data_IF_234074048643
#
_entry.id   IF_234074048643
#
_cell.length_a   1.000
_cell.length_b   1.000
_cell.length_c   1.000
_cell.angle_alpha   90.00
_cell.angle_beta   90.00
_cell.angle_gamma   90.00
#
_symmetry.space_group_name_H-M   'P 1'
#
loop_
_entity.id
_entity.type
_entity.pdbx_description
1 polymer ?
#
# COMPACT_ATOMS: atom_id res chain seq x y z
N UNK A 1 -34.19 23.34 33.35
CA UNK A 1 -33.20 23.78 32.59
C UNK A 1 -33.30 22.54 31.60
N UNK A 2 -33.31 22.88 30.39
CA UNK A 2 -33.01 22.38 28.99
C UNK A 2 -31.74 22.31 28.62
N UNK A 3 -31.01 21.45 29.19
CA UNK A 3 -29.55 21.17 28.63
C UNK A 3 -29.36 20.41 26.57
N UNK A 4 -29.60 22.17 26.37
CA UNK A 4 -29.66 22.27 24.84
C UNK A 4 -27.76 21.60 25.10
N UNK A 5 -27.53 20.61 24.23
CA UNK A 5 -25.98 20.73 23.94
C UNK A 5 -25.96 20.86 22.59
N UNK A 6 -24.48 21.81 22.52
CA UNK A 6 -24.66 22.49 21.04
C UNK A 6 -24.90 21.56 20.00
N UNK A 7 -25.55 22.34 18.85
CA UNK A 7 -26.38 21.78 17.94
C UNK A 7 -24.59 21.37 17.05
N UNK A 8 -24.25 19.85 16.78
CA UNK A 8 -23.27 19.74 16.29
C UNK A 8 -23.71 19.44 14.54
N UNK A 9 -23.61 20.98 14.02
CA UNK A 9 -23.99 21.34 12.70
C UNK A 9 -22.80 21.32 11.67
N UNK A 10 -21.95 19.89 11.93
CA UNK A 10 -20.98 19.63 11.17
C UNK A 10 -21.10 18.43 10.27
N UNK A 11 -22.00 18.84 8.70
CA UNK A 11 -21.36 17.49 7.95
C UNK A 11 -21.14 15.95 8.18
N UNK A 12 -21.92 15.22 7.36
CA UNK A 12 -22.18 13.70 6.97
C UNK A 12 -20.62 13.62 6.33
N UNK A 13 -19.66 13.45 6.72
CA UNK A 13 -18.17 12.35 6.48
C UNK A 13 -18.15 11.64 7.26
N UNK A 14 -18.96 10.68 6.44
CA UNK A 14 -19.54 8.76 6.94
C UNK A 14 -18.29 8.34 6.77
N UNK A 15 -17.05 7.87 7.51
CA UNK A 15 -16.38 6.48 7.09
C UNK A 15 -16.60 6.20 6.03
N UNK A 16 -18.02 5.41 5.67
CA UNK A 16 -18.06 4.54 4.47
C UNK A 16 -17.98 5.06 3.00
N UNK A 17 -18.45 6.96 3.44
CA UNK A 17 -18.28 7.62 2.54
C UNK A 17 -16.73 8.07 1.54
N UNK A 18 -15.82 8.00 2.56
CA UNK A 18 -14.41 7.92 2.26
C UNK A 18 -13.85 7.23 2.07
N UNK A 19 -14.19 5.67 2.77
CA UNK A 19 -13.72 4.52 2.29
C UNK A 19 -14.38 3.96 0.67
N UNK A 20 -15.74 4.22 0.42
CA UNK A 20 -16.18 4.01 -0.95
C UNK A 20 -15.38 5.30 -1.81
N UNK A 21 -15.32 6.43 -1.14
CA UNK A 21 -13.92 7.41 -2.50
C UNK A 21 -12.77 6.79 -2.68
N UNK A 22 -12.38 6.46 -1.55
CA UNK A 22 -11.09 5.47 -2.09
C UNK A 22 -11.12 3.74 -2.70
N UNK A 23 -11.93 3.72 -2.66
CA UNK A 23 -12.16 2.49 -4.01
C UNK A 23 -12.16 2.82 -4.84
N UNK A 24 -13.29 4.02 -5.30
CA UNK A 24 -13.44 4.43 -6.31
C UNK A 24 -12.21 5.33 -7.37
N UNK A 25 -11.23 5.95 -6.86
CA UNK A 25 -10.50 6.45 -7.11
C UNK A 25 -9.16 5.39 -7.17
N UNK A 26 -9.49 3.97 -6.40
CA UNK A 26 -8.56 3.20 -6.96
C UNK A 26 -8.23 2.26 -8.31
N UNK A 27 -9.92 2.39 -8.51
CA UNK A 27 -9.90 2.23 -9.84
C UNK A 27 -9.12 2.16 -10.99
N UNK A 28 -8.55 3.49 -11.26
CA UNK A 28 -8.03 3.73 -12.67
C UNK A 28 -6.85 3.34 -12.57
N UNK A 29 -5.92 2.52 -11.46
CA UNK A 29 -4.24 1.84 -11.36
C UNK A 29 -4.62 0.58 -10.56
N UNK A 30 -6.02 -0.09 -10.34
CA UNK A 30 -6.41 -1.45 -10.83
C UNK A 30 -6.75 -1.66 -12.27
N UNK A 31 -7.18 -1.05 -12.73
CA UNK A 31 -7.91 -1.35 -14.14
C UNK A 31 -6.68 -1.38 -15.10
N UNK A 32 -5.19 -0.41 -14.49
CA UNK A 32 -3.86 -0.56 -15.89
C UNK A 32 -3.19 -1.25 -15.08
N UNK A 33 -3.53 -1.94 -13.55
CA UNK A 33 -2.59 -3.27 -13.37
C UNK A 33 -3.37 -4.57 -14.12
N UNK A 34 -4.83 -4.77 -14.55
CA UNK A 34 -5.43 -5.41 -15.06
C UNK A 34 -5.17 -5.75 -16.94
N UNK A 35 -4.70 -4.53 -17.07
CA UNK A 35 -4.54 -4.50 -18.54
C UNK A 35 -3.29 -4.45 -19.35
N UNK A 36 -2.31 -4.13 -18.53
CA UNK A 36 -0.56 -3.96 -18.44
C UNK A 36 0.08 -5.77 -18.09
N UNK A 37 -0.41 -6.53 -17.20
CA UNK A 37 0.03 -7.51 -16.49
C UNK A 37 -0.61 -8.61 -16.60
N UNK A 38 -2.46 -8.30 -16.35
CA UNK A 38 -3.07 -10.17 -15.75
C UNK A 38 -4.53 -9.79 -15.20
N UNK A 39 -5.27 -10.27 -15.93
CA UNK A 39 -6.91 -10.52 -14.96
C UNK A 39 -6.45 -11.35 -13.88
N UNK A 40 -5.52 -11.74 -13.38
CA UNK A 40 -5.20 -11.94 -12.02
C UNK A 40 -5.44 -11.34 -10.78
N UNK A 41 -5.43 -9.49 -11.07
CA UNK A 41 -5.43 -8.65 -10.25
C UNK A 41 -6.75 -8.87 -9.83
N UNK A 42 -7.74 -8.80 -10.78
CA UNK A 42 -9.35 -8.98 -10.69
C UNK A 42 -9.43 -10.12 -9.98
N UNK A 43 -8.89 -11.26 -9.91
CA UNK A 43 -9.05 -12.60 -9.39
C UNK A 43 -9.09 -12.56 -7.68
N UNK A 44 -7.53 -11.88 -7.69
CA UNK A 44 -7.32 -12.03 -6.21
C UNK A 44 -7.77 -10.71 -5.61
N UNK A 45 -8.58 -9.63 -6.30
CA UNK A 45 -9.80 -8.49 -5.71
C UNK A 45 -10.94 -9.56 -5.45
N UNK A 46 -11.66 -10.22 -6.40
CA UNK A 46 -12.60 -10.74 -5.57
C UNK A 46 -12.40 -11.80 -4.52
N UNK A 47 -11.37 -12.66 -4.52
CA UNK A 47 -11.12 -14.01 -3.89
C UNK A 47 -10.86 -12.82 -2.13
N UNK A 48 -10.09 -11.75 -2.85
CA UNK A 48 -9.74 -11.41 -1.19
C UNK A 48 -10.92 -10.60 -0.72
N UNK A 49 -11.95 -9.77 -1.18
CA UNK A 49 -13.22 -9.37 -1.39
C UNK A 49 -14.15 -10.25 -0.23
N UNK A 50 -14.38 -11.27 -0.73
CA UNK A 50 -15.35 -12.58 -0.39
C UNK A 50 -14.95 -13.03 1.38
N UNK A 51 -13.61 -13.30 1.04
CA UNK A 51 -12.82 -13.78 2.19
C UNK A 51 -12.66 -12.61 3.15
N UNK A 52 -12.36 -11.65 3.22
CA UNK A 52 -12.08 -10.90 4.14
C UNK A 52 -13.40 -10.23 4.73
N UNK A 53 -14.63 -10.11 3.54
CA UNK A 53 -16.11 -10.23 4.24
C UNK A 53 -16.45 -11.64 5.17
N UNK A 54 -16.56 -12.41 4.94
CA UNK A 54 -16.91 -13.35 5.61
C UNK A 54 -15.81 -13.78 6.93
N UNK A 55 -14.61 -13.51 6.82
CA UNK A 55 -13.77 -13.65 8.13
C UNK A 55 -14.42 -12.48 9.38
N UNK A 56 -14.24 -10.86 8.54
CA UNK A 56 -14.93 -10.27 9.61
C UNK A 56 -16.50 -10.78 9.83
N UNK A 57 -17.18 -11.16 9.32
CA UNK A 57 -18.80 -11.42 9.44
C UNK A 57 -18.48 -12.59 10.21
N UNK A 58 -17.91 -13.69 10.65
CA UNK A 58 -17.76 -14.34 11.42
C UNK A 58 -17.05 -13.96 12.99
N UNK A 59 -15.90 -13.40 12.64
CA UNK A 59 -15.80 -12.92 14.05
C UNK A 59 -16.16 -11.81 14.74
N UNK A 60 -17.14 -10.97 14.04
CA UNK A 60 -17.85 -10.32 14.82
C UNK A 60 -19.50 -10.91 15.20
N UNK A 61 -19.88 -12.14 14.68
CA UNK A 61 -20.37 -12.91 14.87
C UNK A 61 -20.42 -13.78 16.72
N UNK A 62 -19.42 -14.03 16.53
CA UNK A 62 -18.60 -14.81 17.21
C UNK A 62 -18.31 -13.79 18.93
N UNK A 63 -17.56 -12.73 18.61
CA UNK A 63 -18.12 -11.68 19.76
C UNK A 63 -19.61 -10.84 19.60
N UNK A 64 -20.18 -11.73 19.21
CA UNK A 64 -21.82 -10.79 19.53
C UNK A 64 -22.07 -9.13 19.02
N UNK A 65 -21.46 -9.01 17.98
CA UNK A 65 -21.58 -7.63 17.21
C UNK A 65 -22.30 -7.28 16.18
N UNK A 66 -22.95 -6.51 16.07
CA UNK A 66 -24.09 -6.19 14.55
C UNK A 66 -23.23 -6.46 13.61
N UNK A 67 -22.99 -7.51 12.64
CA UNK A 67 -22.30 -7.58 11.43
C UNK A 67 -22.56 -6.92 10.45
N UNK A 68 -24.21 -6.65 10.44
CA UNK A 68 -24.22 -5.93 9.04
C UNK A 68 -23.92 -3.79 9.14
N UNK A 69 -23.40 -3.84 10.45
CA UNK A 69 -23.51 -2.02 10.87
C UNK A 69 -21.66 -2.51 10.40
N UNK A 70 -21.05 -2.74 10.70
CA UNK A 70 -19.62 -3.10 10.82
C UNK A 70 -19.29 -3.11 9.07
N UNK A 71 -19.95 -4.15 8.57
CA UNK A 71 -19.69 -4.37 6.99
C UNK A 71 -19.87 -3.47 6.23
N UNK A 72 -20.80 -3.00 6.11
CA UNK A 72 -21.03 -1.14 5.56
C UNK A 72 -20.18 0.12 6.03
N UNK A 73 -18.87 -0.35 6.65
CA UNK A 73 -17.90 0.69 6.87
C UNK A 73 -17.12 0.72 5.50
N UNK A 74 -17.17 0.01 4.58
CA UNK A 74 -16.17 -0.49 3.28
C UNK A 74 -14.48 -0.73 3.82
N UNK A 75 -14.52 -0.80 4.54
CA UNK A 75 -12.62 -0.51 5.53
C UNK A 75 -12.28 -1.95 5.04
N UNK A 76 -13.31 -2.77 4.89
CA UNK A 76 -12.83 -4.41 4.97
C UNK A 76 -12.24 -4.65 3.19
N UNK A 77 -13.31 -3.92 2.61
CA UNK A 77 -13.09 -3.73 0.94
C UNK A 77 -12.09 -3.35 0.50
N UNK A 78 -11.48 -1.84 1.37
CA UNK A 78 -10.20 -1.16 0.94
C UNK A 78 -9.10 -2.36 1.82
N UNK A 79 -9.07 -2.76 2.38
CA UNK A 79 -8.32 -4.09 3.19
C UNK A 79 -7.66 -4.73 1.88
N UNK A 80 -9.30 -5.31 1.35
CA UNK A 80 -8.53 -6.65 0.09
C UNK A 80 -8.30 -6.06 -0.76
N UNK A 81 -8.86 -4.85 -1.55
CA UNK A 81 -8.31 -4.37 -2.58
C UNK A 81 -6.88 -3.80 -3.03
N UNK A 82 -6.22 -3.15 -0.94
CA UNK A 82 -4.57 -2.74 -1.18
C UNK A 82 -3.86 -4.16 -1.07
N UNK A 83 -4.31 -5.07 -0.62
CA UNK A 83 -4.25 -6.58 -1.00
C UNK A 83 -3.96 -7.09 -2.05
N UNK A 84 -4.82 -7.28 -3.11
CA UNK A 84 -4.98 -7.80 -3.89
C UNK A 84 -3.68 -7.03 -4.80
N UNK A 85 -3.59 -5.39 -4.92
CA UNK A 85 -3.12 -4.69 -5.93
C UNK A 85 -1.39 -5.16 -5.66
N UNK A 86 -1.14 -5.41 -4.33
CA UNK A 86 0.13 -5.30 -3.65
C UNK A 86 0.42 -7.08 -3.64
N UNK A 87 -0.50 -8.36 -4.11
CA UNK A 87 0.06 -9.62 -4.36
C UNK A 87 0.16 -9.75 -6.12
N UNK A 88 1.03 -10.91 -6.16
CA UNK A 88 1.16 -11.24 -7.40
C UNK A 88 0.42 -11.73 -7.92
N UNK A 89 0.12 -11.57 -9.19
CA UNK A 89 -1.09 -11.81 -9.40
C UNK A 89 -1.50 -13.03 -9.99
N UNK A 90 -0.37 -13.94 -10.27
CA UNK A 90 -0.54 -14.94 -10.98
C UNK A 90 -0.61 -16.10 -9.42
N UNK A 91 -0.33 -15.63 -8.41
CA UNK A 91 -0.48 -16.38 -7.12
C UNK A 91 -1.62 -17.60 -7.24
N UNK A 92 -1.05 -18.59 -6.47
CA UNK A 92 -2.46 -19.27 -6.41
C UNK A 92 -3.47 -18.70 -5.15
N UNK A 93 -4.79 -19.47 -5.81
CA UNK A 93 -6.12 -18.80 -5.06
C UNK A 93 -5.48 -18.60 -3.57
N UNK A 94 -5.24 -20.19 -2.69
CA UNK A 94 -5.11 -20.12 -1.53
C UNK A 94 -4.07 -19.04 -0.72
N UNK A 95 -3.52 -18.52 -1.21
CA UNK A 95 -2.26 -17.70 -0.97
C UNK A 95 -3.15 -16.35 -0.84
N UNK A 96 -3.69 -15.78 -1.71
CA UNK A 96 -5.19 -14.86 -1.25
C UNK A 96 -5.51 -14.62 -0.32
N UNK A 97 -6.05 -16.24 -0.31
CA UNK A 97 -7.70 -16.31 0.42
C UNK A 97 -6.75 -16.53 2.27
N UNK A 98 -5.47 -16.98 2.28
CA UNK A 98 -4.77 -16.63 3.56
C UNK A 98 -4.67 -15.80 3.85
N UNK A 99 -3.83 -14.52 2.87
CA UNK A 99 -3.39 -13.27 3.14
C UNK A 99 -4.71 -12.15 3.73
N UNK A 100 -5.57 -12.67 2.62
CA UNK A 100 -7.19 -11.86 2.96
C UNK A 100 -7.53 -11.94 4.26
N UNK A 101 -7.41 -13.47 4.85
CA UNK A 101 -8.20 -13.69 6.66
C UNK A 101 -7.16 -12.96 7.26
N UNK A 102 -5.82 -13.18 6.78
CA UNK A 102 -4.59 -12.89 8.20
C UNK A 102 -4.53 -11.19 8.50
N UNK A 103 -4.81 -10.74 7.31
CA UNK A 103 -5.52 -8.90 7.18
C UNK A 103 -6.35 -8.84 8.46
N UNK A 104 -7.36 -9.58 7.85
CA UNK A 104 -8.47 -9.48 8.85
C UNK A 104 -8.07 -9.50 10.65
N UNK A 105 -7.94 -10.67 10.78
CA UNK A 105 -7.68 -11.62 11.98
C UNK A 105 -6.56 -10.70 12.77
N UNK A 106 -5.27 -10.80 12.09
CA UNK A 106 -4.38 -9.95 12.76
C UNK A 106 -4.25 -7.99 12.31
N UNK A 107 -4.65 -8.16 11.46
CA UNK A 107 -4.33 -6.87 11.22
C UNK A 107 -5.15 -5.47 11.59
N UNK A 108 -6.94 -5.72 11.94
CA UNK A 108 -7.61 -5.19 12.49
C UNK A 108 -8.32 -5.88 13.34
N UNK A 109 -9.03 -6.83 13.35
CA UNK A 109 -10.07 -7.43 14.54
C UNK A 109 -9.38 -7.85 15.73
N UNK A 110 -8.20 -8.48 15.56
CA UNK A 110 -7.28 -8.48 17.38
C UNK A 110 -7.01 -7.34 18.01
N UNK A 111 -6.79 -6.36 17.37
CA UNK A 111 -7.25 -4.97 18.31
C UNK A 111 -8.38 -4.47 18.48
N UNK A 112 -9.65 -4.76 18.04
CA UNK A 112 -10.96 -4.44 18.65
C UNK A 112 -11.41 -3.63 17.01
N UNK A 113 -11.38 -3.80 15.94
CA UNK A 113 -11.78 -3.50 14.59
C UNK A 113 -11.06 -2.11 14.31
N UNK A 114 -11.96 -1.34 13.23
CA UNK A 114 -11.97 0.16 12.71
C UNK A 114 -11.59 0.99 13.81
N UNK A 115 -10.26 1.91 13.81
CA UNK A 115 -10.16 2.62 14.54
C UNK A 115 -9.64 2.08 15.67
N UNK A 116 -9.13 1.26 15.72
CA UNK A 116 -7.66 0.44 16.96
C UNK A 116 -7.11 0.03 16.55
N UNK A 117 -6.61 -0.20 14.80
CA UNK A 117 -5.77 -1.40 14.48
C UNK A 117 -4.33 0.03 14.35
N UNK A 118 -3.38 -0.75 14.83
CA UNK A 118 -2.09 0.21 15.01
C UNK A 118 -1.23 -0.10 13.65
N UNK A 119 -1.78 -0.72 13.26
CA UNK A 119 -0.97 -0.87 11.85
C UNK A 119 -1.84 -1.31 10.57
N UNK A 120 -1.51 -0.38 9.21
CA UNK A 120 -2.58 -0.82 8.10
C UNK A 120 -2.69 -2.23 8.00
N UNK A 121 -3.81 -3.17 8.12
CA UNK A 121 -3.87 -4.11 8.28
C UNK A 121 -3.61 -5.45 6.59
N UNK A 122 -3.52 -4.43 5.41
CA UNK A 122 -2.97 -4.70 3.85
C UNK A 122 -1.47 -5.13 4.13
N UNK A 123 -1.05 -4.28 4.94
CA UNK A 123 0.39 -4.19 4.76
C UNK A 123 1.11 -5.41 5.69
N UNK A 124 0.37 -5.43 6.48
CA UNK A 124 -0.02 -6.95 7.65
C UNK A 124 0.64 -7.95 7.11
N UNK A 125 -0.70 -7.86 6.53
CA UNK A 125 -0.65 -9.61 5.87
C UNK A 125 0.25 -9.41 4.59
N UNK A 126 0.36 -8.44 4.00
CA UNK A 126 1.54 -8.86 2.91
C UNK A 126 2.87 -8.76 3.36
N UNK A 127 3.29 -8.67 4.24
CA UNK A 127 5.17 -8.16 4.99
C UNK A 127 4.53 -10.00 5.65
N UNK A 128 3.52 -10.52 5.96
CA UNK A 128 3.54 -11.94 6.98
C UNK A 128 3.56 -13.03 5.34
N UNK A 129 3.07 -12.54 4.43
CA UNK A 129 3.31 -13.58 3.39
C UNK A 129 4.47 -13.73 2.80
N UNK A 130 5.40 -12.40 2.57
CA UNK A 130 6.03 -11.96 2.09
C UNK A 130 7.62 -12.81 3.09
N UNK A 131 7.66 -13.10 3.86
CA UNK A 131 8.61 -13.48 4.70
C UNK A 131 8.21 -15.32 4.56
N UNK A 132 6.97 -15.48 4.76
CA UNK A 132 6.62 -16.82 5.24
C UNK A 132 6.58 -17.30 3.51
N UNK A 133 6.37 -16.83 2.82
CA UNK A 133 6.11 -17.46 1.29
C UNK A 133 6.70 -17.50 0.23
N UNK A 134 7.65 -17.00 0.67
CA UNK A 134 8.99 -15.81 -0.45
C UNK A 134 9.25 -15.80 -1.75
N UNK A 135 8.83 -17.64 -2.20
CA UNK A 135 8.83 -18.00 -4.10
C UNK A 135 8.09 -17.65 -4.41
N UNK A 136 6.99 -17.77 -3.79
CA UNK A 136 5.24 -17.43 -4.28
C UNK A 136 5.32 -15.55 -4.39
N UNK A 137 5.82 -15.18 -3.66
CA UNK A 137 5.82 -13.85 -3.66
C UNK A 137 6.67 -13.17 -4.93
N UNK A 138 7.83 -13.87 -5.13
CA UNK A 138 8.96 -13.58 -5.51
C UNK A 138 8.96 -13.61 -7.10
N UNK A 139 8.39 -15.15 -7.96
CA UNK A 139 7.82 -16.34 -8.96
C UNK A 139 6.84 -15.70 -9.35
N UNK A 140 5.82 -15.22 -9.14
CA UNK A 140 4.64 -15.26 -9.44
C UNK A 140 3.98 -14.01 -10.05
N UNK A 141 4.89 -13.14 -10.62
CA UNK A 141 4.61 -11.82 -11.14
C UNK A 141 4.18 -12.39 -12.62
N UNK A 142 3.33 -11.55 -13.17
CA UNK A 142 3.26 -11.57 -14.64
C UNK A 142 3.86 -10.78 -15.52
N UNK A 143 3.90 -11.42 -16.76
CA UNK A 143 4.82 -10.55 -17.45
C UNK A 143 4.20 -9.77 -18.56
N UNK A 144 4.94 -8.54 -19.01
CA UNK A 144 4.20 -7.71 -18.95
C UNK A 144 4.35 -7.84 -20.52
N UNK A 145 5.26 -8.76 -21.28
CA UNK A 145 4.97 -8.69 -22.73
C UNK A 145 4.00 -9.65 -23.21
N UNK A 146 3.59 -10.83 -22.46
CA UNK A 146 2.64 -11.57 -22.75
C UNK A 146 1.71 -11.38 -21.45
N UNK A 147 0.78 -10.31 -21.55
CA UNK A 147 -0.55 -9.96 -20.98
C UNK A 147 -1.32 -11.20 -20.55
N UNK A 148 -1.37 -12.27 -19.55
CA UNK A 148 -2.33 -13.65 -19.59
C UNK A 148 -3.85 -13.22 -19.68
N UNK A 149 -4.77 -14.04 -20.17
CA UNK A 149 -5.77 -14.14 -20.60
C UNK A 149 -6.47 -14.30 -19.15
N UNK A 150 -8.00 -13.83 -19.81
CA UNK A 150 -8.93 -14.20 -18.39
C UNK A 150 -8.95 -16.15 -18.47
N UNK A 151 -8.94 -16.76 -18.98
CA UNK A 151 -9.29 -18.01 -19.16
C UNK A 151 -7.46 -18.78 -18.40
N UNK A 152 -6.62 -17.90 -19.07
CA UNK A 152 -5.00 -18.62 -18.66
C UNK A 152 -4.97 -17.99 -17.25
N UNK A 153 -5.39 -16.90 -16.90
CA UNK A 153 -5.12 -16.62 -15.25
C UNK A 153 -6.31 -17.51 -14.37
N UNK A 154 -7.53 -17.92 -14.55
CA UNK A 154 -8.04 -18.51 -13.85
C UNK A 154 -7.42 -20.12 -13.97
N UNK A 155 -6.89 -20.79 -15.03
CA UNK A 155 -6.52 -22.07 -14.71
C UNK A 155 -5.19 -22.19 -13.85
N UNK A 156 -4.12 -20.81 -13.94
CA UNK A 156 -2.97 -20.67 -13.28
C UNK A 156 -3.13 -20.43 -11.54
N UNK A 157 -4.28 -19.58 -11.49
CA UNK A 157 -4.93 -19.57 -9.80
C UNK A 157 -5.24 -20.28 -9.59
N UNK A 158 -5.97 -21.07 -10.01
CA UNK A 158 -7.03 -22.49 -9.39
C UNK A 158 -6.54 -24.12 -9.82
N UNK A 159 -5.51 -23.60 -10.98
CA UNK A 159 -4.64 -25.35 -11.30
C UNK A 159 -3.59 -25.54 -10.16
N UNK A 160 -2.87 -26.64 -11.04
CA UNK A 160 -1.98 -27.24 -10.31
C UNK A 160 -0.83 -25.91 -10.55
N UNK A 161 -0.08 -25.92 -9.12
CA UNK A 161 1.18 -25.30 -9.05
C UNK A 161 1.95 -25.56 -9.74
N UNK A 162 2.44 -27.01 -9.96
CA UNK A 162 3.35 -27.31 -10.87
C UNK A 162 3.47 -27.44 -12.64
N UNK A 163 2.52 -26.40 -12.86
CA UNK A 163 2.03 -25.75 -14.11
C UNK A 163 3.32 -25.09 -14.45
N UNK A 164 4.27 -24.89 -15.58
CA UNK A 164 5.62 -24.20 -15.42
C UNK A 164 4.94 -22.79 -16.19
N UNK A 165 4.88 -21.95 -15.61
CA UNK A 165 4.86 -20.61 -16.02
C UNK A 165 5.41 -19.84 -16.95
N UNK A 166 6.26 -20.68 -17.44
CA UNK A 166 7.62 -20.00 -18.14
C UNK A 166 6.94 -19.02 -19.38
N UNK A 167 7.47 -18.15 -19.64
CA UNK A 167 7.04 -16.86 -20.53
C UNK A 167 5.82 -16.18 -19.91
N UNK A 168 5.21 -16.13 -19.01
CA UNK A 168 3.68 -15.99 -18.40
C UNK A 168 4.00 -15.19 -17.20
N UNK A 169 5.05 -15.20 -16.60
CA UNK A 169 6.08 -14.86 -15.46
C UNK A 169 6.81 -13.79 -15.87
N UNK A 170 7.41 -13.06 -14.98
CA UNK A 170 8.28 -12.05 -15.67
C UNK A 170 8.93 -11.35 -14.31
N UNK A 171 10.03 -10.84 -13.91
CA UNK A 171 10.74 -10.06 -13.49
C UNK A 171 10.10 -8.83 -12.87
N UNK A 172 9.78 -8.24 -12.13
CA UNK A 172 9.78 -6.84 -11.70
C UNK A 172 11.05 -5.92 -11.87
N UNK A 173 10.84 -4.52 -12.69
CA UNK A 173 12.14 -3.46 -13.29
C UNK A 173 13.03 -3.30 -11.96
N UNK A 174 12.24 -3.30 -10.51
CA UNK A 174 12.85 -3.51 -9.05
C UNK A 174 13.75 -4.20 -9.30
N UNK A 175 13.20 -5.46 -9.20
CA UNK A 175 13.88 -7.04 -8.80
C UNK A 175 15.24 -7.10 -10.03
N UNK A 176 14.69 -6.80 -11.40
CA UNK A 176 15.67 -6.95 -12.33
C UNK A 176 16.98 -6.15 -12.15
N UNK A 177 16.65 -5.37 -12.11
CA UNK A 177 17.58 -3.81 -12.13
C UNK A 177 18.62 -4.12 -10.94
N UNK A 178 18.20 -4.19 -9.65
CA UNK A 178 18.99 -5.05 -8.36
C UNK A 178 19.48 -6.16 -8.53
N UNK A 179 18.89 -7.30 -8.95
CA UNK A 179 19.97 -8.23 -9.53
C UNK A 179 21.01 -8.04 -10.12
N UNK A 180 20.92 -7.33 -11.21
CA UNK A 180 21.95 -6.64 -12.60
C UNK A 180 23.41 -5.94 -12.67
N UNK A 181 22.36 -4.99 -11.68
CA UNK A 181 23.74 -3.51 -11.27
C UNK A 181 24.66 -4.02 -11.24
N UNK A 182 24.86 -4.59 -10.54
CA UNK A 182 26.65 -4.71 -10.35
C UNK A 182 27.07 -6.04 -11.56
N UNK A 183 26.41 -6.49 -12.59
CA UNK A 183 27.06 -6.78 -13.78
C UNK A 183 27.25 -6.36 -14.94
N UNK A 184 25.58 -5.53 -15.00
CA UNK A 184 25.78 -4.78 -16.26
C UNK A 184 25.69 -3.10 -16.37
N UNK A 185 25.95 -2.88 -16.89
CA UNK A 185 26.25 -1.29 -17.36
C UNK A 185 24.50 -0.78 -17.39
N UNK A 186 24.06 0.50 -16.85
CA UNK A 186 22.80 0.94 -16.60
C UNK A 186 22.32 1.10 -18.19
N UNK A 187 23.07 1.67 -19.43
CA UNK A 187 22.84 1.53 -20.47
C UNK A 187 22.26 0.15 -21.05
N UNK A 188 23.68 -1.10 -20.67
CA UNK A 188 22.62 -2.41 -20.90
C UNK A 188 21.17 -2.95 -20.01
N UNK A 189 21.40 -2.10 -19.23
CA UNK A 189 19.84 -2.52 -17.94
C UNK A 189 18.66 -2.14 -18.87
N UNK A 190 18.82 -0.95 -18.86
CA UNK A 190 17.62 -0.15 -19.93
C UNK A 190 17.22 -0.28 -21.38
N UNK A 191 18.38 -1.27 -21.82
CA UNK A 191 17.92 -2.01 -22.85
C UNK A 191 17.13 -3.00 -22.94
N UNK A 192 16.89 -3.92 -21.97
CA UNK A 192 16.11 -4.77 -21.78
C UNK A 192 14.38 -3.79 -21.79
N UNK A 193 13.53 -5.22 -22.87
CA UNK A 193 12.08 -4.77 -23.03
C UNK A 193 11.30 -4.49 -21.69
N UNK A 194 11.27 -4.55 -20.58
CA UNK A 194 11.36 -4.01 -19.49
C UNK A 194 11.29 -2.45 -19.22
N UNK A 195 12.39 -1.63 -19.69
CA UNK A 195 12.43 -0.24 -19.89
C UNK A 195 12.04 0.31 -21.39
N UNK A 196 11.17 1.07 -21.29
CA UNK A 196 11.09 2.13 -22.58
C UNK A 196 11.20 3.50 -22.58
N UNK A 197 10.88 4.18 -23.61
CA UNK A 197 11.49 5.94 -23.42
C UNK A 197 10.41 6.28 -22.42
N UNK A 198 9.31 6.21 -21.31
CA UNK A 198 8.92 6.61 -20.30
C UNK A 198 9.45 5.70 -19.36
N UNK A 199 10.60 5.30 -19.13
CA UNK A 199 10.95 4.06 -17.78
C UNK A 199 10.08 2.84 -18.29
N UNK A 200 10.22 2.24 -16.95
CA UNK A 200 9.40 0.58 -16.75
C UNK A 200 8.25 0.80 -17.54
N UNK A 201 7.87 0.20 -18.43
CA UNK A 201 6.95 -0.28 -18.97
C UNK A 201 6.12 -0.81 -18.43
N UNK A 202 4.69 -0.46 -18.44
CA UNK A 202 3.54 -1.03 -17.92
C UNK A 202 3.34 -0.37 -16.35
N UNK A 203 4.67 -0.69 -15.81
CA UNK A 203 5.08 -0.16 -14.21
C UNK A 203 4.74 1.73 -14.14
N UNK A 204 5.17 2.11 -15.13
CA UNK A 204 5.29 3.61 -14.96
C UNK A 204 4.08 4.39 -15.60
N UNK A 205 3.11 3.54 -16.11
CA UNK A 205 1.44 4.17 -16.59
C UNK A 205 0.53 3.53 -15.29
N UNK A 206 0.82 2.44 -14.67
CA UNK A 206 0.14 1.88 -13.16
C UNK A 206 0.31 3.09 -12.21
N UNK A 207 1.68 3.29 -11.88
CA UNK A 207 2.08 4.53 -11.30
C UNK A 207 1.10 5.52 -11.45
N UNK A 208 1.40 6.18 -12.44
CA UNK A 208 0.40 7.31 -13.23
C UNK A 208 -0.68 6.95 -13.28
N UNK A 209 -1.77 6.17 -12.94
CA UNK A 209 -3.02 6.05 -12.99
C UNK A 209 -3.18 5.74 -11.54
N UNK A 210 -2.77 4.86 -10.96
CA UNK A 210 -2.63 5.29 -9.01
C UNK A 210 -2.50 7.38 -8.99
N UNK A 211 -1.63 7.83 -9.28
CA UNK A 211 -0.96 9.73 -8.98
C UNK A 211 -2.36 10.23 -9.20
N UNK A 212 -3.03 9.58 -10.90
CA UNK A 212 -4.19 9.94 -10.94
C UNK A 212 -5.47 10.17 -10.29
N UNK A 213 -5.33 8.65 -9.93
CA UNK A 213 -6.00 8.53 -8.49
C UNK A 213 -6.31 9.12 -7.01
N UNK A 214 -4.95 9.28 -6.86
CA UNK A 214 -4.54 9.98 -5.30
C UNK A 214 -4.53 11.65 -5.60
N UNK A 215 -4.49 12.17 -6.76
CA UNK A 215 -4.71 13.45 -6.97
C UNK A 215 -6.29 13.63 -7.05
N UNK A 216 -7.24 13.01 -7.95
CA UNK A 216 -8.54 12.94 -7.23
C UNK A 216 -8.96 12.88 -5.85
N UNK A 217 -8.28 12.24 -4.53
CA UNK A 217 -8.67 11.94 -3.56
C UNK A 217 -7.87 13.09 -2.71
N UNK A 218 -7.03 13.55 -2.96
CA UNK A 218 -6.71 15.37 -2.73
C UNK A 218 -7.47 16.63 -2.84
N UNK A 219 -7.82 16.66 -4.28
CA UNK A 219 -8.98 17.47 -4.83
C UNK A 219 -10.27 17.28 -4.06
N UNK A 220 -10.25 16.09 -3.82
CA UNK A 220 -11.83 15.73 -2.79
C UNK A 220 -11.44 15.91 -1.44
N UNK A 221 -10.18 16.61 -1.07
CA UNK A 221 -10.12 16.30 0.71
C UNK A 221 -10.18 15.15 1.24
N UNK A 222 -10.51 13.99 0.75
CA UNK A 222 -10.60 13.09 1.39
C UNK A 222 -9.28 12.38 2.07
N UNK A 223 -7.85 12.74 1.42
CA UNK A 223 -6.49 12.46 1.65
C UNK A 223 -5.76 14.10 2.32
N UNK A 224 -4.84 14.19 2.70
CA UNK A 224 -3.79 15.72 3.15
C UNK A 224 -3.11 15.35 2.25
N UNK A 225 -2.18 16.08 1.64
CA UNK A 225 -0.85 16.06 0.56
C UNK A 225 0.07 16.43 1.64
N UNK A 226 0.32 16.43 2.91
CA UNK A 226 1.47 16.37 3.70
C UNK A 226 1.71 14.94 3.75
N UNK A 227 1.04 13.45 3.77
CA UNK A 227 1.80 12.01 3.61
C UNK A 227 2.33 12.26 2.31
N UNK A 228 1.38 12.49 0.91
CA UNK A 228 2.10 11.95 -0.18
C UNK A 228 3.78 13.24 -0.57
N UNK A 229 3.20 14.21 -0.15
CA UNK A 229 4.20 14.94 -0.77
C UNK A 229 5.53 14.88 -0.16
N UNK A 230 5.61 14.47 1.68
CA UNK A 230 6.57 14.34 2.19
C UNK A 230 7.42 12.91 1.97
N UNK A 231 6.22 11.95 1.91
CA UNK A 231 7.04 10.36 1.51
C UNK A 231 8.02 10.75 0.20
N UNK A 232 7.48 11.16 -0.99
CA UNK A 232 7.39 11.72 -2.38
C UNK A 232 8.91 12.24 -2.87
N UNK A 233 8.54 13.38 -1.98
CA UNK A 233 9.87 14.52 -1.37
C UNK A 233 10.98 13.74 -0.74
N UNK A 234 10.87 13.19 -0.01
CA UNK A 234 12.35 12.26 0.49
C UNK A 234 12.80 11.28 0.22
N UNK A 235 11.71 10.52 -0.52
CA UNK A 235 12.68 9.09 -1.40
C UNK A 235 13.13 10.08 -2.53
N UNK A 236 12.40 11.17 -3.29
CA UNK A 236 13.37 11.73 -4.61
C UNK A 236 13.84 12.14 -3.82
N UNK A 237 14.50 13.20 -3.00
CA UNK A 237 15.62 14.09 -2.50
C UNK A 237 16.77 12.93 -1.81
N UNK A 238 16.75 11.66 -1.56
CA UNK A 238 17.44 11.04 -1.39
C UNK A 238 17.59 10.35 -2.59
N UNK A 239 17.15 9.69 -3.68
CA UNK A 239 17.66 9.35 -4.84
C UNK A 239 18.36 10.57 -5.54
N UNK A 240 17.83 11.35 -5.49
CA UNK A 240 18.87 12.95 -6.82
C UNK A 240 20.41 12.90 -5.79
N UNK A 241 20.12 13.04 -4.38
CA UNK A 241 21.70 13.37 -3.77
C UNK A 241 22.88 12.09 -3.81
N UNK A 242 22.05 10.61 -3.45
CA UNK A 242 22.77 9.28 -3.29
C UNK A 242 22.46 8.66 -4.11
N UNK A 243 21.54 8.76 -5.39
CA UNK A 243 22.01 7.62 -6.75
C UNK A 243 22.03 8.84 -7.74
N UNK A 244 22.88 9.57 -7.88
CA UNK A 244 23.11 10.35 -8.96
C UNK A 244 24.03 9.70 -10.17
N UNK A 245 24.41 8.06 -9.64
CA UNK A 245 25.14 7.16 -10.60
C UNK A 245 24.82 6.58 -11.09
N UNK A 246 23.64 6.05 -12.09
CA UNK A 246 23.10 4.71 -13.05
C UNK A 246 23.98 3.47 -12.29
N UNK A 247 25.29 3.40 -12.78
CA UNK A 247 25.67 2.44 -13.30
C UNK A 247 25.69 1.41 -11.63
N UNK A 248 26.17 2.57 -10.28
CA UNK A 248 26.13 1.82 -9.27
C UNK A 248 25.08 1.77 -8.29
N UNK A 249 23.81 2.67 -8.41
CA UNK A 249 22.65 2.72 -7.95
C UNK A 249 21.13 2.81 -8.58
N UNK A 250 19.78 2.56 -7.87
CA UNK A 250 18.65 2.47 -8.93
C UNK A 250 18.42 4.17 -9.33
N UNK A 251 18.30 4.33 -10.41
CA UNK A 251 17.92 6.09 -10.83
C UNK A 251 16.79 6.51 -10.26
N UNK A 252 16.49 7.56 -9.72
CA UNK A 252 15.24 8.13 -9.66
C UNK A 252 13.79 8.18 -10.46
N UNK A 253 13.68 7.97 -11.59
CA UNK A 253 12.51 7.32 -12.46
C UNK A 253 12.62 6.18 -12.02
N UNK A 254 12.86 5.07 -11.49
CA UNK A 254 12.70 4.16 -11.04
C UNK A 254 12.33 3.84 -9.46
N UNK A 255 12.81 4.81 -8.54
CA UNK A 255 12.29 4.88 -7.06
C UNK A 255 10.75 5.60 -7.64
N UNK A 256 10.44 6.54 -8.42
CA UNK A 256 9.18 6.75 -8.13
C UNK A 256 8.23 6.38 -9.25
N UNK A 257 8.56 5.99 -10.05
CA UNK A 257 7.34 5.28 -11.15
C UNK A 257 7.63 3.82 -11.16
N UNK A 258 8.38 3.23 -10.53
CA UNK A 258 8.41 1.80 -10.81
C UNK A 258 8.03 1.20 -9.44
N UNK A 259 7.63 -0.24 -9.28
CA UNK A 259 6.85 -1.02 -8.14
C UNK A 259 5.66 -0.03 -6.96
N UNK A 260 5.64 -0.16 -6.28
CA UNK A 260 4.31 0.26 -5.41
C UNK A 260 4.16 1.89 -4.96
N UNK A 261 4.91 2.78 -5.45
CA UNK A 261 5.43 4.33 -4.63
C UNK A 261 4.39 4.98 -5.17
N UNK A 262 3.39 4.45 -6.20
CA UNK A 262 2.53 5.28 -5.96
C UNK A 262 1.39 5.35 -5.30
N UNK A 263 1.00 4.28 -5.35
CA UNK A 263 0.26 3.59 -4.60
C UNK A 263 0.10 3.51 -2.92
N UNK A 264 1.96 3.24 -2.78
CA UNK A 264 1.87 3.65 -1.15
C UNK A 264 1.65 4.90 -0.64
N UNK A 265 2.35 6.00 -1.46
CA UNK A 265 2.13 7.76 -1.32
C UNK A 265 0.56 8.07 -0.99
N UNK A 266 -0.35 7.24 -1.82
CA UNK A 266 -2.04 8.26 -2.23
C UNK A 266 -2.70 7.11 -0.86
N UNK A 267 -2.89 5.81 -1.28
CA UNK A 267 -3.56 4.93 -0.57
C UNK A 267 -3.28 4.08 0.28
N UNK A 268 -2.22 4.01 0.88
CA UNK A 268 -1.63 2.56 1.73
C UNK A 268 -1.23 3.52 2.59
N UNK A 269 -0.13 4.81 2.71
CA UNK A 269 0.59 5.56 4.27
C UNK A 269 -0.43 6.78 4.29
N UNK A 270 -1.43 6.64 3.45
CA UNK A 270 -2.77 7.95 3.88
C UNK A 270 -3.81 7.50 4.91
N UNK A 271 -3.40 5.98 5.05
CA UNK A 271 -4.69 5.00 6.09
C UNK A 271 -5.39 6.31 7.44
N UNK A 272 -6.18 6.55 7.41
CA UNK A 272 -6.85 7.79 8.60
C UNK A 272 -6.72 6.84 10.30
N UNK A 273 -6.51 5.25 9.96
CA UNK A 273 -6.06 5.14 11.32
C UNK A 273 -5.24 4.67 11.89
N UNK A 274 -3.85 4.12 11.52
CA UNK A 274 -2.84 3.93 11.61
C UNK A 274 -1.82 4.98 11.51
N UNK A 275 -2.42 6.31 10.57
CA UNK A 275 -1.19 7.32 10.23
C UNK A 275 -0.84 8.35 11.22
N UNK A 276 -0.02 8.85 11.22
CA UNK A 276 0.32 10.10 11.87
C UNK A 276 -0.95 11.45 11.71
N UNK A 277 -1.31 11.73 13.18
CA UNK A 277 -2.94 12.88 12.92
C UNK A 277 -2.63 14.24 12.47
N UNK A 278 -1.61 14.76 13.31
CA UNK A 278 -0.83 16.04 13.29
C UNK A 278 -0.56 16.62 11.68
N UNK A 279 -0.65 18.20 11.28
CA UNK A 279 -0.20 18.25 10.12
C UNK A 279 1.56 18.10 10.22
N UNK A 280 2.59 18.26 11.07
CA UNK A 280 3.73 18.43 11.59
C UNK A 280 4.02 16.16 11.59
N UNK A 281 3.30 15.96 12.28
CA UNK A 281 3.31 14.32 12.44
C UNK A 281 3.26 13.72 11.28
N UNK A 282 2.20 14.33 10.59
CA UNK A 282 2.02 13.72 8.88
C UNK A 282 3.48 13.64 7.81
N UNK A 283 4.01 14.90 8.02
CA UNK A 283 5.63 15.17 7.19
C UNK A 283 6.80 14.24 8.06
N UNK A 284 6.90 14.71 9.20
CA UNK A 284 7.58 13.24 10.15
C UNK A 284 7.44 12.30 9.53
N UNK A 285 6.08 11.74 9.75
CA UNK A 285 6.26 10.23 9.26
C UNK A 285 6.31 9.75 8.04
N UNK A 286 6.03 10.54 7.32
CA UNK A 286 5.83 9.98 5.56
C UNK A 286 7.17 10.74 5.17
N UNK A 287 7.94 11.48 5.67
CA UNK A 287 9.04 11.89 5.22
C UNK A 287 10.36 10.58 5.56
N UNK A 288 9.62 9.68 6.88
CA UNK A 288 10.36 8.84 8.05
C UNK A 288 10.33 7.21 6.73
N UNK A 289 9.05 6.82 6.21
CA UNK A 289 8.49 6.13 5.36
C UNK A 289 9.38 6.28 4.12
N UNK A 290 9.19 7.67 3.35
CA UNK A 290 10.31 7.68 1.92
C UNK A 290 11.46 7.47 2.10
N UNK A 291 12.14 7.84 3.53
CA UNK A 291 13.71 7.88 4.01
C UNK A 291 13.92 5.84 4.04
N UNK A 292 12.76 5.25 4.70
CA UNK A 292 13.30 4.27 4.66
C UNK A 292 13.42 3.10 3.39
N UNK A 293 11.93 3.55 2.84
CA UNK A 293 11.91 3.02 1.13
C UNK A 293 13.28 3.16 0.57
N UNK A 294 13.59 4.24 0.39
CA UNK A 294 15.05 4.69 -0.23
C UNK A 294 15.92 3.51 0.06
N UNK A 295 16.36 3.64 1.98
CA UNK A 295 17.40 2.69 2.51
C UNK A 295 17.25 1.28 2.16
N UNK A 296 16.05 0.45 2.26
CA UNK A 296 15.32 -0.61 1.89
C UNK A 296 15.90 -0.90 0.21
N UNK A 297 15.18 -0.31 -0.54
CA UNK A 297 15.66 -0.42 -1.85
C UNK A 297 17.25 -0.60 -2.14
N UNK A 298 17.98 0.16 -1.95
CA UNK A 298 19.41 0.23 -2.09
C UNK A 298 20.02 -0.48 -1.62
N UNK A 299 19.71 -1.33 -0.03
CA UNK A 299 20.95 -1.75 0.52
C UNK A 299 20.44 -2.87 1.12
N UNK A 300 18.80 -2.94 1.18
CA UNK A 300 18.40 -4.21 1.72
C UNK A 300 18.53 -5.35 0.35
N UNK A 301 17.51 -6.27 0.89
CA UNK A 301 17.48 -7.39 -0.08
C UNK A 301 15.79 -7.07 -0.60
N UNK A 302 14.92 -6.77 -0.39
CA UNK A 302 13.98 -6.45 -0.61
C UNK A 302 13.87 -5.45 -1.58
N UNK A 303 13.28 -5.45 -3.30
CA UNK A 303 13.40 -4.65 -4.19
C UNK A 303 12.17 -3.64 -3.89
N UNK A 304 11.29 -3.91 -3.69
CA UNK A 304 10.13 -3.15 -3.41
C UNK A 304 10.21 -3.31 -1.42
N UNK A 305 10.14 -2.04 -0.68
CA UNK A 305 10.62 -1.76 0.58
C UNK A 305 9.17 -1.13 1.39
N UNK A 306 7.66 -1.18 0.78
CA UNK A 306 7.01 0.05 0.77
C UNK A 306 6.33 -0.86 2.50
N UNK A 307 5.70 -1.69 1.96
CA UNK A 307 5.13 -3.01 3.20
C UNK A 307 6.18 -2.33 4.28
N UNK A 308 7.38 -3.30 4.38
CA UNK A 308 8.13 -2.98 5.97
C UNK A 308 8.45 -1.24 6.43
N UNK A 309 8.53 -0.07 5.43
CA UNK A 309 8.91 0.89 5.54
C UNK A 309 7.35 1.79 6.68
N UNK A 310 6.20 0.91 5.42
CA UNK A 310 5.07 2.17 6.74
C UNK A 310 4.97 1.16 7.81
N UNK A 311 4.58 -0.19 7.96
CA UNK A 311 4.72 -0.73 9.41
C UNK A 311 5.49 -0.22 10.47
N UNK A 312 7.14 -0.13 10.04
CA UNK A 312 7.94 0.47 11.03
C UNK A 312 7.02 1.83 11.22
N UNK A 313 6.73 3.33 10.35
CA UNK A 313 6.08 4.25 10.66
C UNK A 313 5.05 4.45 11.54
N UNK A 314 3.68 2.95 10.82
CA UNK A 314 2.69 2.92 12.05
C UNK A 314 3.40 2.59 13.50
N UNK A 315 4.42 1.99 13.40
CA UNK A 315 4.51 1.62 14.75
C UNK A 315 5.10 3.27 15.44
N UNK A 316 5.96 3.87 14.93
CA UNK A 316 6.57 5.29 15.28
C UNK A 316 5.29 6.52 14.96
N UNK A 317 4.25 5.72 14.42
CA UNK A 317 3.13 7.08 14.71
C UNK A 317 2.51 7.85 15.32
N UNK A 318 2.58 6.47 16.99
CA UNK A 318 2.15 7.29 18.23
C UNK A 318 2.74 8.32 19.07
N UNK A 319 3.97 7.87 18.66
CA UNK A 319 5.46 8.63 19.22
C UNK A 319 5.71 10.02 18.69
N UNK A 320 5.54 9.67 17.08
CA UNK A 320 5.65 11.27 16.54
C UNK A 320 4.58 12.36 16.72
N UNK A 321 3.37 12.10 17.40
CA UNK A 321 1.83 12.11 17.28
C UNK A 321 2.28 13.44 18.77
N UNK A 322 2.50 12.52 19.53
CA UNK A 322 2.80 12.88 20.90
C UNK A 322 3.96 14.05 20.82
N UNK A 323 5.13 13.98 19.93
CA UNK A 323 5.93 14.99 19.74
C UNK A 323 5.55 16.54 19.16
N UNK A 324 4.32 16.14 18.22
CA UNK A 324 3.95 16.89 16.80
C UNK A 324 2.31 17.17 17.53
N UNK A 325 1.92 17.08 18.72
CA UNK A 325 0.67 17.72 19.31
C UNK A 325 0.45 19.55 18.92
N UNK A 326 -0.22 19.88 18.18
CA UNK A 326 -0.79 21.45 18.14
C UNK A 326 -0.87 22.11 19.21
N UNK A 327 -0.82 23.33 19.23
CA UNK A 327 -0.86 23.92 20.00
C UNK A 327 -1.74 24.06 20.59
N UNK A 328 -2.74 23.84 21.81
CA UNK A 328 -4.31 23.97 22.28
C UNK A 328 -4.40 25.60 22.87
N UNK A 329 -6.36 25.73 22.27
CA UNK A 329 -6.12 27.41 22.49
C UNK A 329 -6.35 27.61 23.85
N UNK A 330 -5.60 28.52 24.26
CA UNK A 330 -5.48 29.62 25.27
C UNK A 330 -4.08 29.11 26.10
N UNK A 331 -3.25 28.20 25.68
CA UNK A 331 -1.51 28.17 25.89
C UNK A 331 -0.92 29.03 25.32
N UNK A 332 0.13 29.24 25.56
CA UNK A 332 1.09 30.05 24.53
C UNK A 332 2.29 29.19 24.03
N UNK A 333 2.14 27.73 24.10
CA UNK A 333 3.13 26.82 23.36
C UNK A 333 2.60 25.40 23.55
N UNK A 334 2.77 24.53 22.46
CA UNK A 334 2.61 23.16 22.82
C UNK A 334 3.35 22.36 23.38
N UNK A 335 2.55 21.45 24.50
CA UNK A 335 2.80 20.76 24.96
C UNK A 335 3.57 19.73 24.29
N UNK A 336 4.81 19.22 24.50
CA UNK A 336 5.72 18.30 23.94
C UNK A 336 6.14 17.19 25.29
N UNK A 337 6.17 15.90 24.57
CA UNK A 337 7.07 15.24 25.13
C UNK A 337 5.98 14.19 26.55
N UNK A 338 6.61 13.45 27.11
CA UNK A 338 5.78 12.77 28.36
C UNK A 338 5.92 13.49 29.54
N UNK A 339 4.52 14.14 30.27
CA UNK A 339 4.85 14.45 31.34
C UNK A 339 6.16 13.63 32.35
N UNK A 340 7.08 14.05 32.82
CA UNK A 340 7.90 13.69 33.63
C UNK A 340 6.49 13.41 34.67
N UNK A 341 6.47 12.43 35.56
CA UNK A 341 5.50 12.02 36.72
C UNK A 341 6.33 12.47 37.59
N UNK A 342 5.86 13.66 37.98
CA UNK A 342 6.40 14.40 39.62
C UNK A 342 5.58 14.03 40.35
#
# INVERSE_FOLDING_TARGET
MLTLSSPHTVGQNSVSKMMFTLLAALVPGLAALIYYFSWGYLINLLLASATVLAVEAGLLALRKRPVGFFLRDGSALVTAALLACALPPLAPWWVTVLGAALAILFGKQLFGGLGQNPFNPAMVSYALLLVSLPVLMTTRWANVEQPSSFMTSLMVIFGDPGLVLDGLTGATPLDYYKLNIGRLTASELTANPLFGPLGSVGWAQVNLAFLAGGVLLLVRRVISWHIPVALLGTLGFMALFFSADADVHVPLSLHLFAGSTMLAAFFIATDPVSAATSNRGKLYYAAGIGLLIYLIRTWGNYPDATAFAVLLMNFAAPLIDHYTRPRVYGQNKPIKGFKADD
#
